data_IF_183119628211
#
_entry.id   IF_183119628211
#
_cell.length_a   1.000
_cell.length_b   1.000
_cell.length_c   1.000
_cell.angle_alpha   90.00
_cell.angle_beta   90.00
_cell.angle_gamma   90.00
#
_symmetry.space_group_name_H-M   'P 1'
#
loop_
_entity.id
_entity.type
_entity.pdbx_description
1 polymer ?
#
# COMPACT_ATOMS: atom_id res chain seq x y z
N UNK A 1 -5.11 -0.60 -4.16
CA UNK A 1 -5.15 -0.83 -2.63
C UNK A 1 -5.90 -0.09 -1.66
N UNK A 2 -5.56 0.41 -0.84
CA UNK A 2 -6.01 1.68 0.26
C UNK A 2 -7.32 1.83 0.32
N UNK A 3 -8.08 2.07 -0.91
CA UNK A 3 -9.39 2.31 -1.39
C UNK A 3 -10.49 1.17 -0.97
N UNK A 4 -9.68 -0.25 -1.54
CA UNK A 4 -9.64 -1.46 -1.67
C UNK A 4 -10.54 -2.24 -0.10
N UNK A 5 -9.33 -2.15 0.77
CA UNK A 5 -9.17 -2.47 1.69
C UNK A 5 -10.28 -1.30 2.69
N UNK A 6 -10.60 0.18 2.66
CA UNK A 6 -11.11 0.57 3.24
C UNK A 6 -12.75 0.63 2.67
N UNK A 7 -13.03 0.38 1.55
CA UNK A 7 -14.21 -0.25 1.09
C UNK A 7 -14.83 -1.49 2.38
N UNK A 8 -13.61 -2.52 2.52
CA UNK A 8 -13.57 -3.71 2.61
C UNK A 8 -13.96 -4.32 3.83
N UNK A 9 -13.26 -3.20 4.99
CA UNK A 9 -13.41 -3.28 6.14
C UNK A 9 -14.08 -1.87 7.15
N UNK A 10 -14.47 -0.69 6.46
CA UNK A 10 -15.08 0.03 6.68
C UNK A 10 -16.21 0.31 5.88
N UNK A 11 -16.77 -0.10 5.20
CA UNK A 11 -17.94 -0.66 4.28
C UNK A 11 -18.65 1.33 3.87
N UNK A 12 -17.49 1.82 3.27
CA UNK A 12 -17.74 3.25 3.52
C UNK A 12 -18.06 3.61 1.61
N UNK A 13 -18.66 4.35 0.81
CA UNK A 13 -18.48 4.33 -0.68
C UNK A 13 -17.36 5.17 -0.92
N UNK A 14 -16.93 6.04 0.16
CA UNK A 14 -15.48 6.70 -0.66
C UNK A 14 -14.46 6.17 0.08
N UNK A 15 -13.07 6.53 0.46
CA UNK A 15 -12.07 6.56 1.24
C UNK A 15 -12.58 7.50 2.66
N UNK A 16 -12.52 6.43 3.97
CA UNK A 16 -12.70 7.46 4.79
C UNK A 16 -11.13 8.39 5.23
N UNK A 17 -11.65 9.52 6.03
CA UNK A 17 -10.55 10.39 6.13
C UNK A 17 -8.78 9.83 6.90
N UNK A 18 -9.12 8.54 7.35
CA UNK A 18 -7.71 7.88 7.94
C UNK A 18 -7.23 7.11 6.96
N UNK A 19 -8.14 6.54 5.82
CA UNK A 19 -7.45 5.95 4.67
C UNK A 19 -6.95 6.69 3.60
N UNK A 20 -7.46 8.42 3.61
CA UNK A 20 -7.53 9.16 2.86
C UNK A 20 -5.80 9.83 3.48
N UNK A 21 -5.39 9.88 4.86
CA UNK A 21 -4.47 10.36 5.47
C UNK A 21 -3.26 9.57 5.13
N UNK A 22 -3.52 8.12 5.18
CA UNK A 22 -2.46 7.57 5.15
C UNK A 22 -2.04 7.25 3.15
N UNK A 23 -3.20 7.77 2.48
CA UNK A 23 -3.12 7.86 0.97
C UNK A 23 -2.00 8.84 0.89
N UNK A 24 -2.47 9.62 0.90
CA UNK A 24 -1.30 11.16 1.25
C UNK A 24 -0.05 11.27 1.78
N UNK A 25 -0.04 10.64 2.93
CA UNK A 25 1.24 10.47 3.39
C UNK A 25 2.00 9.59 2.75
N UNK A 26 1.35 8.18 2.17
CA UNK A 26 1.84 7.41 1.16
C UNK A 26 2.75 7.72 -0.21
N UNK A 27 1.77 8.58 -0.41
CA UNK A 27 2.20 9.39 -2.12
C UNK A 27 2.99 10.38 -1.65
N UNK A 28 3.39 11.54 -0.47
CA UNK A 28 4.35 12.18 -0.08
C UNK A 28 5.96 11.91 -0.23
N UNK A 29 5.91 10.22 0.51
CA UNK A 29 6.65 9.63 0.59
C UNK A 29 7.30 8.97 -0.70
N UNK A 30 6.48 8.46 -1.37
CA UNK A 30 6.86 8.11 -2.83
C UNK A 30 7.57 9.34 -3.86
N UNK A 31 7.19 10.40 -3.64
CA UNK A 31 7.38 11.40 -4.37
C UNK A 31 8.72 11.82 -4.16
N UNK A 32 9.13 11.87 -2.52
CA UNK A 32 10.38 12.32 -2.06
C UNK A 32 11.38 11.22 -1.65
N UNK A 33 11.47 10.47 -2.52
CA UNK A 33 12.07 9.07 -2.42
C UNK A 33 13.36 9.22 -3.17
N UNK A 34 14.68 9.28 -2.69
CA UNK A 34 15.72 9.51 -3.47
C UNK A 34 16.70 8.42 -4.06
N UNK A 35 15.97 7.59 -4.62
CA UNK A 35 16.22 5.93 -4.57
C UNK A 35 15.54 5.65 -6.22
N UNK A 36 16.61 5.44 -7.30
CA UNK A 36 16.78 5.59 -8.49
C UNK A 36 18.01 4.42 -8.74
N UNK A 37 17.61 3.14 -9.14
CA UNK A 37 16.41 2.40 -9.55
C UNK A 37 16.05 2.31 -8.02
N UNK A 38 14.40 2.47 -7.88
CA UNK A 38 13.69 2.14 -6.97
C UNK A 38 13.17 0.98 -6.27
N UNK A 39 14.01 0.28 -5.14
CA UNK A 39 13.68 -1.31 -5.16
C UNK A 39 12.00 -1.10 -4.90
N UNK A 40 11.60 -2.56 -4.55
CA UNK A 40 10.33 -2.19 -3.16
C UNK A 40 10.24 -1.44 -2.33
N UNK A 41 9.21 -0.93 -1.45
CA UNK A 41 9.40 -0.15 -0.31
C UNK A 41 9.40 -1.31 0.43
N UNK A 42 9.09 -3.24 0.94
CA UNK A 42 9.78 -4.02 1.71
C UNK A 42 10.82 -4.08 1.54
N UNK A 43 12.00 -3.81 0.59
CA UNK A 43 12.94 -4.49 0.38
C UNK A 43 14.37 -3.24 0.74
N UNK A 44 13.67 -2.04 0.99
CA UNK A 44 14.65 -1.11 0.45
C UNK A 44 15.65 -0.69 1.98
N UNK A 45 16.64 -1.02 2.50
CA UNK A 45 17.37 -1.20 3.33
C UNK A 45 17.39 0.14 4.65
N UNK A 46 16.78 1.72 4.13
CA UNK A 46 16.37 2.88 4.91
C UNK A 46 15.07 2.84 4.68
N UNK A 47 13.70 2.66 5.89
CA UNK A 47 12.55 3.08 5.60
C UNK A 47 12.13 4.08 5.85
N UNK A 48 11.78 4.84 4.85
CA UNK A 48 11.14 5.85 5.31
C UNK A 48 9.41 6.38 6.12
N UNK A 49 9.17 5.15 5.96
CA UNK A 49 7.66 4.99 6.68
C UNK A 49 8.11 4.81 8.74
N UNK A 50 7.01 6.35 9.02
CA UNK A 50 6.74 5.32 10.34
C UNK A 50 6.54 4.27 10.85
N UNK A 51 6.68 3.22 12.27
CA UNK A 51 6.83 2.54 12.47
C UNK A 51 4.88 1.82 12.36
N UNK A 52 4.28 2.93 12.93
CA UNK A 52 3.12 2.93 12.79
C UNK A 52 2.55 2.70 11.73
N UNK A 53 2.46 3.93 10.23
CA UNK A 53 1.88 3.86 9.17
C UNK A 53 2.38 2.33 8.40
N UNK A 54 4.04 2.02 8.60
CA UNK A 54 3.85 1.00 8.05
C UNK A 54 3.38 -0.26 8.54
N UNK A 55 3.08 -0.02 9.63
CA UNK A 55 2.31 -1.33 10.39
C UNK A 55 0.11 -1.26 9.40
N UNK A 56 0.40 -0.33 9.27
CA UNK A 56 -1.06 0.23 9.03
C UNK A 56 -0.93 -0.34 6.78
N UNK A 57 0.33 -0.19 6.45
CA UNK A 57 0.30 -0.20 4.65
C UNK A 57 0.24 -1.85 4.91
N UNK A 58 1.45 -2.61 6.02
CA UNK A 58 1.57 -4.08 5.69
C UNK A 58 -0.34 -4.44 5.76
N UNK A 59 -1.18 -4.22 7.29
CA UNK A 59 -2.40 -4.95 7.43
C UNK A 59 -3.93 -4.27 5.78
N UNK A 60 -2.75 -3.16 4.84
CA UNK A 60 -3.16 -2.57 3.97
C UNK A 60 -3.43 -3.70 2.80
N UNK A 61 -1.66 -4.36 2.35
CA UNK A 61 -1.39 -4.91 1.80
C UNK A 61 -2.12 -6.45 1.91
N UNK A 62 -1.92 -7.07 3.24
CA UNK A 62 -2.19 -8.14 3.45
C UNK A 62 -4.07 -8.42 2.88
N UNK A 63 -4.45 -7.68 3.40
CA UNK A 63 -5.95 -7.02 2.68
C UNK A 63 -6.08 -7.60 1.33
N UNK A 64 -5.66 -6.41 0.90
CA UNK A 64 -5.91 -6.06 -0.46
C UNK A 64 -5.31 -6.56 -1.42
N UNK A 65 -3.85 -7.73 -1.07
CA UNK A 65 -2.84 -8.53 -2.39
C UNK A 65 -3.51 -9.48 -2.48
N UNK A 66 -4.10 -10.62 -2.18
CA UNK A 66 -4.98 -11.93 -2.80
C UNK A 66 -6.35 -11.36 -3.49
N UNK A 67 -6.77 -9.89 -2.61
CA UNK A 67 -7.95 -9.64 -3.27
C UNK A 67 -7.48 -8.79 -4.63
N UNK A 68 -6.07 -8.43 -5.14
CA UNK A 68 -5.88 -7.76 -6.02
C UNK A 68 -5.26 -8.99 -7.42
N UNK A 69 -5.06 -10.29 -6.84
CA UNK A 69 -4.69 -11.38 -7.61
C UNK A 69 -6.01 -11.87 -8.24
N UNK A 70 -7.31 -11.77 -6.91
CA UNK A 70 -8.59 -12.05 -8.57
C UNK A 70 -9.07 -11.11 -9.39
N UNK A 71 -8.81 -10.07 -8.94
CA UNK A 71 -9.03 -9.16 -10.57
C UNK A 71 -8.25 -9.03 -11.82
N UNK A 72 -7.31 -8.82 -11.14
CA UNK A 72 -5.81 -8.89 -12.08
C UNK A 72 -4.61 -9.73 -11.87
N UNK A 73 -4.55 -10.88 -12.28
CA UNK A 73 -3.82 -11.92 -11.76
C UNK A 73 -2.49 -11.57 -12.01
N UNK A 74 -2.42 -11.18 -13.53
CA UNK A 74 -0.68 -10.84 -13.67
C UNK A 74 0.28 -10.41 -13.06
N UNK A 75 -0.75 -8.56 -13.15
CA UNK A 75 0.25 -8.28 -11.88
C UNK A 75 0.11 -8.45 -10.57
N UNK A 76 -0.48 -9.07 -9.77
CA UNK A 76 -0.68 -9.31 -8.76
C UNK A 76 0.24 -10.51 -8.35
N UNK A 77 0.52 -11.42 -9.82
CA UNK A 77 1.81 -12.24 -9.86
C UNK A 77 3.41 -11.65 -9.36
N UNK A 78 3.32 -10.96 -10.42
CA UNK A 78 4.66 -9.98 -10.52
C UNK A 78 4.69 -8.94 -8.88
N UNK A 79 3.79 -8.92 -8.19
CA UNK A 79 3.44 -8.39 -7.45
C UNK A 79 3.88 -8.73 -5.58
N UNK A 80 3.81 -10.60 -5.88
CA UNK A 80 4.13 -11.42 -4.77
C UNK A 80 5.31 -12.07 -4.91
N UNK A 81 6.26 -12.25 -6.49
CA UNK A 81 7.43 -12.65 -6.78
C UNK A 81 8.37 -11.64 -6.84
N UNK A 82 7.99 -9.80 -6.25
CA UNK A 82 8.78 -9.07 -6.02
C UNK A 82 9.05 -8.56 -4.86
#
# INVERSE_FOLDING_TARGET
MIGLYCRGRHGGRGLCRACGELLAYSRERLQRCPRDPKPACRACPVHCYSPERRAQIRAVMRYAGPRMLLRRPLLALKHYFR
#
